data_IF_988624416270
#
_entry.id   IF_988624416270
#
_cell.length_a   1.000
_cell.length_b   1.000
_cell.length_c   1.000
_cell.angle_alpha   90.00
_cell.angle_beta   90.00
_cell.angle_gamma   90.00
#
_symmetry.space_group_name_H-M   'P 1'
#
loop_
_entity.id
_entity.type
_entity.pdbx_description
1 polymer ?
#
# COMPACT_ATOMS: atom_id res chain seq x y z
N UNK A 1 -32.85 43.61 10.57
CA UNK A 1 -32.14 43.07 9.39
C UNK A 1 -30.76 42.65 9.70
N UNK A 2 -30.33 43.61 10.60
CA UNK A 2 -28.35 43.32 10.70
C UNK A 2 -28.05 42.19 11.03
N UNK A 3 -29.18 41.88 12.35
CA UNK A 3 -29.06 40.30 13.00
C UNK A 3 -29.22 39.37 11.87
N UNK A 4 -30.22 39.28 10.99
CA UNK A 4 -30.27 37.96 10.19
C UNK A 4 -28.99 37.99 8.67
N UNK A 5 -28.45 39.04 8.51
CA UNK A 5 -27.42 39.43 7.74
C UNK A 5 -25.97 39.01 8.20
N UNK A 6 -25.76 39.16 9.71
CA UNK A 6 -24.51 38.36 10.39
C UNK A 6 -24.80 37.02 10.73
N UNK A 7 -26.07 36.81 10.66
CA UNK A 7 -25.84 34.76 10.55
C UNK A 7 -25.91 34.43 9.26
N UNK A 8 -26.37 35.22 8.27
CA UNK A 8 -26.22 34.78 7.00
C UNK A 8 -24.76 34.20 6.75
N UNK A 9 -24.01 35.37 6.78
CA UNK A 9 -22.67 35.60 6.97
C UNK A 9 -21.63 34.76 7.67
N UNK A 10 -22.55 34.61 8.73
CA UNK A 10 -21.49 33.18 9.69
C UNK A 10 -21.82 32.16 9.65
N UNK A 11 -23.02 31.68 8.87
CA UNK A 11 -23.03 30.50 8.47
C UNK A 11 -21.97 30.00 6.79
N UNK A 12 -21.87 30.90 5.89
CA UNK A 12 -21.15 31.12 4.90
C UNK A 12 -20.16 31.28 5.11
N UNK A 13 -19.83 31.67 5.97
CA UNK A 13 -18.15 31.66 6.86
C UNK A 13 -18.00 30.00 7.42
N UNK A 14 -18.59 29.22 7.89
CA UNK A 14 -18.61 27.83 8.49
C UNK A 14 -18.98 27.22 7.34
N UNK A 15 -19.56 27.15 6.14
CA UNK A 15 -19.12 26.62 5.19
C UNK A 15 -18.05 26.35 4.27
N UNK A 16 -18.05 27.66 4.10
CA UNK A 16 -16.09 28.07 3.12
C UNK A 16 -14.76 27.25 4.18
N UNK A 17 -15.12 27.32 5.55
CA UNK A 17 -14.30 26.87 6.52
C UNK A 17 -14.26 25.52 6.24
N UNK A 18 -15.73 24.79 6.10
CA UNK A 18 -15.47 23.58 5.93
C UNK A 18 -15.41 22.86 4.90
N UNK A 19 -15.39 23.37 3.43
CA UNK A 19 -14.68 22.97 2.69
C UNK A 19 -13.34 23.04 2.10
N UNK A 20 -13.15 24.23 2.83
CA UNK A 20 -11.46 24.31 2.96
C UNK A 20 -11.01 23.36 3.60
N UNK A 21 -11.10 22.82 5.03
CA UNK A 21 -11.04 21.91 5.67
C UNK A 21 -10.89 20.34 5.06
N UNK A 22 -12.17 20.01 4.29
CA UNK A 22 -12.10 19.08 3.21
C UNK A 22 -11.28 19.08 2.50
N UNK A 23 -11.31 19.72 1.84
CA UNK A 23 -10.38 20.06 0.46
C UNK A 23 -9.05 19.52 1.07
N UNK A 24 -8.24 19.87 2.34
CA UNK A 24 -6.82 19.82 2.70
C UNK A 24 -6.47 18.61 3.59
N UNK A 25 -8.02 18.02 4.28
CA UNK A 25 -8.02 16.56 4.56
C UNK A 25 -7.81 15.31 3.39
N UNK A 26 -8.36 16.05 2.33
CA UNK A 26 -8.20 14.42 1.23
C UNK A 26 -6.78 14.92 0.66
N UNK A 27 -6.01 16.18 0.44
CA UNK A 27 -5.36 16.73 -0.55
C UNK A 27 -3.57 16.35 0.20
N UNK A 28 -3.59 16.19 1.50
CA UNK A 28 -2.62 16.62 2.20
C UNK A 28 -2.20 15.42 2.95
N UNK A 29 -0.73 14.73 2.45
CA UNK A 29 -0.18 13.56 2.70
C UNK A 29 0.79 13.75 4.03
N UNK A 30 -0.02 12.77 4.96
CA UNK A 30 0.62 12.65 6.25
C UNK A 30 1.73 11.24 6.48
N UNK A 31 2.22 11.41 7.14
CA UNK A 31 3.24 10.29 7.61
C UNK A 31 3.24 9.92 8.73
N UNK A 32 2.35 8.17 9.10
CA UNK A 32 2.43 7.70 10.41
C UNK A 32 3.55 6.88 10.15
N UNK A 33 4.20 7.02 11.56
CA UNK A 33 5.49 5.87 11.97
C UNK A 33 4.75 5.09 13.19
N UNK A 34 5.07 3.57 12.99
CA UNK A 34 4.14 2.42 13.74
C UNK A 34 6.30 1.77 14.07
N UNK A 35 6.33 2.01 15.03
CA UNK A 35 7.42 1.07 15.78
C UNK A 35 7.32 -0.30 16.05
N UNK A 36 7.54 -1.10 15.36
CA UNK A 36 7.22 -2.38 15.85
C UNK A 36 8.53 -3.13 16.48
N UNK A 37 8.31 -3.79 17.28
CA UNK A 37 8.92 -4.88 18.63
C UNK A 37 8.87 -6.19 18.82
N UNK A 38 9.69 -7.16 18.09
CA UNK A 38 9.55 -8.48 18.58
C UNK A 38 11.21 -9.09 18.80
N UNK A 39 10.90 -10.44 19.37
CA UNK A 39 11.82 -11.31 19.57
C UNK A 39 12.19 -11.73 18.99
N UNK A 40 11.45 -12.38 17.31
CA UNK A 40 11.45 -12.68 16.43
C UNK A 40 11.97 -12.12 15.43
N UNK A 41 12.25 -10.75 15.59
CA UNK A 41 13.07 -9.35 15.04
C UNK A 41 14.40 -9.38 15.23
N UNK A 42 15.06 -9.87 14.08
CA UNK A 42 16.87 -10.20 14.26
C UNK A 42 17.36 -8.77 14.54
N UNK A 43 18.30 -8.78 15.25
CA UNK A 43 19.23 -7.60 15.92
C UNK A 43 19.93 -6.41 14.53
N UNK A 44 20.06 -7.29 12.94
CA UNK A 44 20.45 -6.32 11.98
C UNK A 44 19.07 -5.70 11.24
N UNK A 45 17.81 -6.16 11.99
CA UNK A 45 16.86 -5.39 11.35
C UNK A 45 16.50 -4.10 12.43
N UNK A 46 17.27 -3.92 13.00
CA UNK A 46 17.43 -2.67 14.24
C UNK A 46 17.25 -1.64 13.33
N UNK A 47 16.06 -0.31 13.53
CA UNK A 47 16.11 0.77 12.88
C UNK A 47 15.61 0.65 10.98
N UNK A 48 15.30 -0.85 10.97
CA UNK A 48 15.14 -0.89 9.28
C UNK A 48 13.67 -0.42 9.03
N UNK A 49 13.99 0.32 8.25
CA UNK A 49 12.61 0.96 7.66
C UNK A 49 11.57 0.42 6.37
N UNK A 50 10.39 0.14 6.69
CA UNK A 50 9.62 -0.40 5.60
C UNK A 50 8.61 0.99 5.56
N UNK A 51 8.81 1.56 4.09
CA UNK A 51 7.79 2.65 3.75
C UNK A 51 6.37 1.75 3.17
N UNK A 52 5.32 1.84 3.59
CA UNK A 52 3.79 1.58 3.14
C UNK A 52 3.07 2.67 2.69
N UNK A 53 2.75 2.55 1.25
CA UNK A 53 2.06 3.69 0.36
C UNK A 53 0.55 2.32 -0.19
N UNK A 54 -0.60 3.06 -0.05
CA UNK A 54 -1.54 2.40 -0.45
C UNK A 54 -2.62 3.17 -1.29
N UNK A 55 -3.25 2.73 -2.31
CA UNK A 55 -4.36 3.37 -2.74
C UNK A 55 -4.60 4.94 -2.71
N UNK A 56 -3.47 4.50 -3.81
CA UNK A 56 -3.05 6.35 -4.82
C UNK A 56 -3.98 6.60 -5.59
N UNK A 57 -4.98 4.98 -6.15
CA UNK A 57 -6.08 5.65 -7.17
C UNK A 57 -5.22 6.77 -8.48
N UNK A 58 -4.10 6.59 -8.88
CA UNK A 58 -3.39 7.52 -10.35
C UNK A 58 -4.19 8.70 -9.34
N UNK A 59 -3.98 9.30 -7.99
CA UNK A 59 -3.82 10.65 -7.47
C UNK A 59 -2.41 11.55 -7.70
N UNK A 60 -2.36 12.41 -8.09
CA UNK A 60 -1.03 13.53 -8.68
C UNK A 60 -0.84 14.00 -7.14
N UNK A 61 -0.12 14.21 -6.42
CA UNK A 61 0.20 14.93 -5.57
C UNK A 61 1.38 15.77 -5.75
N UNK A 62 1.22 16.88 -5.91
CA UNK A 62 2.13 18.40 -6.84
C UNK A 62 2.30 18.05 -8.01
N UNK A 63 3.39 18.29 -8.40
CA UNK A 63 3.99 18.00 -10.07
C UNK A 63 4.85 17.27 -10.00
N UNK A 64 4.67 16.16 -10.80
CA UNK A 64 5.17 15.10 -10.77
C UNK A 64 5.82 14.14 -9.40
N UNK A 65 4.45 14.42 -8.84
CA UNK A 65 4.36 13.78 -7.93
C UNK A 65 5.93 13.71 -6.85
N UNK A 66 6.08 15.01 -6.82
CA UNK A 66 7.31 15.43 -5.85
C UNK A 66 6.73 15.78 -4.61
N UNK A 67 5.59 15.97 -3.97
CA UNK A 67 5.68 16.28 -2.67
C UNK A 67 5.67 14.38 -2.41
N UNK A 68 4.94 13.56 -2.81
CA UNK A 68 5.37 12.38 -2.33
C UNK A 68 6.77 11.57 -2.25
N UNK A 69 7.48 12.04 -3.63
CA UNK A 69 8.93 11.56 -3.67
C UNK A 69 10.15 12.14 -2.56
N UNK A 70 9.85 13.77 -2.89
CA UNK A 70 10.34 14.56 -1.22
C UNK A 70 9.99 13.61 0.00
N UNK A 71 9.04 13.41 0.44
CA UNK A 71 8.52 12.75 1.84
C UNK A 71 9.22 11.51 1.95
N UNK A 72 9.45 10.95 0.57
CA UNK A 72 9.76 9.43 0.66
C UNK A 72 11.38 9.39 0.72
N UNK A 73 11.67 10.02 0.05
CA UNK A 73 13.14 10.62 0.35
C UNK A 73 13.73 11.17 1.95
N UNK A 74 13.13 11.59 2.08
CA UNK A 74 13.28 12.17 3.51
C UNK A 74 13.31 10.84 4.45
N UNK A 75 12.30 10.44 4.39
CA UNK A 75 11.89 9.12 5.22
C UNK A 75 13.66 7.75 5.22
N UNK A 76 13.97 7.46 4.01
CA UNK A 76 15.03 7.36 3.75
C UNK A 76 15.22 5.46 4.08
N UNK A 77 13.61 4.99 3.51
CA UNK A 77 13.59 3.61 3.86
C UNK A 77 14.97 2.59 3.23
N UNK A 78 14.79 1.54 4.19
CA UNK A 78 15.35 0.36 3.33
C UNK A 78 14.27 -0.49 1.79
N UNK A 79 12.95 -0.54 2.16
CA UNK A 79 12.20 -0.93 1.34
C UNK A 79 10.84 -0.53 1.22
N UNK A 80 10.14 -0.38 0.23
CA UNK A 80 8.91 0.59 0.16
C UNK A 80 8.17 -0.88 -0.76
N UNK A 81 6.94 -0.84 -0.12
CA UNK A 81 5.44 -1.45 -0.01
C UNK A 81 4.64 -0.95 -0.56
N UNK A 82 3.93 -1.33 -1.14
CA UNK A 82 2.65 -1.07 -2.02
C UNK A 82 1.61 -1.64 -1.58
N UNK A 83 0.59 -1.72 -1.10
CA UNK A 83 -0.48 -2.53 -0.76
C UNK A 83 -1.85 -2.08 -1.64
N UNK A 84 -1.97 -2.39 -2.71
CA UNK A 84 -2.74 -2.32 -3.31
C UNK A 84 -3.48 -1.11 -3.83
N UNK A 85 -4.33 -1.07 -4.65
CA UNK A 85 -4.48 0.11 -5.58
C UNK A 85 -4.22 1.36 -5.93
N UNK A 86 -3.11 1.08 -6.34
CA UNK A 86 -1.86 2.10 -6.86
C UNK A 86 -2.72 3.21 -8.16
N UNK A 87 -3.87 2.24 -9.05
CA UNK A 87 -4.54 2.49 -9.68
C UNK A 87 -6.20 2.61 -9.64
N UNK A 88 -6.67 3.90 -9.87
CA UNK A 88 -7.90 3.59 -10.21
C UNK A 88 -9.04 3.30 -11.19
N UNK A 89 -9.35 1.94 -11.31
CA UNK A 89 -10.38 0.79 -12.03
C UNK A 89 -11.44 2.08 -13.26
N UNK A 90 -12.03 2.95 -12.79
CA UNK A 90 -12.98 4.13 -13.55
C UNK A 90 -12.41 5.21 -14.12
N UNK A 91 -11.08 5.68 -13.92
CA UNK A 91 -9.81 6.35 -14.43
C UNK A 91 -8.64 5.73 -14.72
N UNK A 92 -8.87 5.21 -15.34
CA UNK A 92 -7.37 3.90 -15.62
C UNK A 92 -6.45 5.77 -16.28
N UNK A 93 -5.40 5.61 -15.43
CA UNK A 93 -4.14 6.26 -16.29
C UNK A 93 -3.27 6.15 -15.31
N UNK A 94 -2.36 4.93 -15.41
CA UNK A 94 -1.44 4.03 -15.09
C UNK A 94 -0.19 5.01 -15.16
N UNK A 95 0.26 6.05 -16.02
CA UNK A 95 1.20 7.03 -16.20
C UNK A 95 1.76 7.71 -14.91
N UNK A 96 0.59 8.34 -14.18
CA UNK A 96 0.64 9.22 -12.91
C UNK A 96 1.41 8.32 -11.70
N UNK A 97 0.95 7.08 -11.61
CA UNK A 97 1.37 6.13 -10.68
C UNK A 97 2.90 5.89 -11.16
N UNK A 98 3.18 5.28 -12.14
CA UNK A 98 4.34 4.60 -13.17
C UNK A 98 5.40 6.01 -12.91
N UNK A 99 4.76 6.55 -13.31
CA UNK A 99 5.73 8.02 -12.83
C UNK A 99 6.41 7.91 -11.29
N UNK A 100 5.64 7.87 -10.17
CA UNK A 100 6.47 7.49 -8.49
C UNK A 100 7.02 5.83 -9.07
N UNK A 101 6.75 5.26 -9.63
CA UNK A 101 7.16 3.87 -9.53
C UNK A 101 8.97 3.69 -9.83
N UNK A 102 8.81 4.68 -10.92
CA UNK A 102 10.19 4.77 -11.62
C UNK A 102 10.98 5.74 -10.90
N UNK A 103 10.63 6.34 -10.21
CA UNK A 103 11.26 7.40 -8.90
C UNK A 103 11.58 6.49 -7.82
N UNK A 104 11.06 5.82 -7.28
CA UNK A 104 11.22 4.83 -5.79
C UNK A 104 12.25 3.92 -6.23
N UNK A 105 11.68 3.13 -7.67
CA UNK A 105 13.02 2.13 -7.90
C UNK A 105 13.80 2.65 -8.35
N UNK A 106 14.93 3.73 -8.43
CA UNK A 106 15.83 4.17 -8.68
C UNK A 106 17.40 3.87 -7.53
N UNK A 107 16.36 4.05 -6.07
CA UNK A 107 16.75 3.74 -5.05
C UNK A 107 16.43 2.79 -4.19
N UNK A 108 14.79 2.39 -4.19
CA UNK A 108 14.42 1.14 -2.94
C UNK A 108 14.22 0.24 -3.34
N UNK A 109 14.53 -0.96 -3.41
CA UNK A 109 13.30 -2.36 -3.77
C UNK A 109 12.30 -1.69 -3.24
N UNK A 110 11.07 -2.49 -4.55
CA UNK A 110 9.43 -2.17 -4.24
C UNK A 110 9.45 -3.42 -4.49
N UNK A 111 8.22 -3.70 -3.67
CA UNK A 111 7.09 -4.51 -3.55
C UNK A 111 5.93 -4.39 -3.78
N UNK A 112 5.20 -4.80 -4.32
CA UNK A 112 3.66 -4.34 -4.83
C UNK A 112 2.18 -6.02 -4.48
N UNK A 113 1.52 -5.73 -4.15
CA UNK A 113 0.72 -6.63 -4.05
C UNK A 113 -0.86 -5.80 -4.48
N UNK A 114 -1.62 -6.38 -5.31
CA UNK A 114 -2.48 -6.38 -5.52
C UNK A 114 -3.95 -5.89 -4.57
N UNK A 115 -4.77 -4.83 -5.43
CA UNK A 115 -5.64 -4.37 -4.48
C UNK A 115 -7.20 -4.92 -5.72
N UNK A 116 -8.22 -4.49 -4.98
CA UNK A 116 -9.81 -4.31 -5.83
C UNK A 116 -9.34 -3.64 -7.07
N UNK A 117 -8.91 -2.11 -7.21
CA UNK A 117 -8.77 -1.47 -8.54
C UNK A 117 -8.01 -2.17 -9.69
N UNK A 118 -7.29 -2.91 -9.20
CA UNK A 118 -6.04 -3.70 -10.10
C UNK A 118 -6.98 -4.83 -10.80
N UNK A 119 -7.81 -5.81 -10.06
CA UNK A 119 -8.58 -6.49 -11.00
C UNK A 119 -10.00 -6.10 -11.48
N UNK A 120 -10.37 -4.87 -10.99
CA UNK A 120 -11.67 -4.28 -11.40
C UNK A 120 -11.42 -3.44 -13.08
N UNK A 121 -9.99 -3.18 -12.94
CA UNK A 121 -9.81 -2.32 -14.22
C UNK A 121 -9.92 -2.74 -15.79
N UNK A 122 -9.63 -4.80 -15.39
CA UNK A 122 -9.50 -5.43 -16.22
C UNK A 122 -8.39 -5.18 -17.23
N UNK A 123 -7.29 -4.43 -16.73
CA UNK A 123 -5.65 -4.35 -17.12
C UNK A 123 -4.35 -4.76 -16.72
N UNK A 124 -4.92 -5.50 -15.71
CA UNK A 124 -4.00 -5.70 -14.62
C UNK A 124 -2.74 -6.14 -15.06
N UNK A 125 -3.17 -7.41 -16.27
CA UNK A 125 -1.53 -8.09 -16.83
C UNK A 125 -0.81 -7.19 -17.42
N UNK A 126 -1.78 -5.77 -18.51
CA UNK A 126 -0.64 -5.11 -18.57
C UNK A 126 -0.25 -3.93 -17.46
N UNK A 127 -0.63 -3.85 -16.48
CA UNK A 127 0.18 -3.05 -15.53
C UNK A 127 1.59 -4.13 -14.91
N UNK A 128 0.68 -5.27 -14.33
CA UNK A 128 1.81 -6.15 -13.88
C UNK A 128 3.22 -6.28 -14.79
N UNK A 129 3.14 -6.62 -15.97
CA UNK A 129 4.42 -6.36 -16.87
C UNK A 129 5.24 -5.41 -16.86
N UNK A 130 3.96 -4.12 -16.83
CA UNK A 130 5.03 -2.75 -16.69
C UNK A 130 5.52 -2.66 -15.54
N UNK A 131 5.20 -3.04 -14.46
CA UNK A 131 5.52 -2.69 -12.63
C UNK A 131 6.66 -3.48 -13.24
N UNK A 132 7.07 -4.92 -13.11
CA UNK A 132 8.22 -6.06 -13.46
C UNK A 132 9.72 -5.22 -14.16
N UNK A 133 8.67 -4.49 -15.12
CA UNK A 133 9.73 -4.31 -16.77
C UNK A 133 10.25 -2.61 -15.78
N UNK A 134 10.12 -2.19 -15.09
CA UNK A 134 10.65 -1.42 -13.87
C UNK A 134 11.33 -1.59 -12.85
N UNK A 135 11.17 -3.31 -12.65
CA UNK A 135 12.03 -3.74 -11.19
C UNK A 135 11.21 -3.84 -10.10
N UNK A 136 9.82 -3.29 -10.03
CA UNK A 136 9.46 -3.85 -8.99
C UNK A 136 9.18 -5.18 -8.91
N UNK A 137 8.90 -5.70 -7.54
CA UNK A 137 8.64 -7.08 -7.21
C UNK A 137 7.25 -7.42 -6.99
N UNK A 138 6.51 -7.95 -7.58
CA UNK A 138 5.17 -8.02 -7.49
C UNK A 138 4.85 -9.75 -7.12
N UNK A 139 4.46 -9.57 -5.56
CA UNK A 139 4.52 -10.66 -4.51
C UNK A 139 2.56 -11.13 -5.24
N UNK A 140 2.62 -12.38 -5.47
CA UNK A 140 1.28 -12.76 -5.97
C UNK A 140 1.08 -14.60 -5.26
N UNK A 141 0.47 -14.63 -3.97
CA UNK A 141 0.44 -15.53 -2.89
C UNK A 141 2.33 -16.10 -3.07
N UNK A 142 2.76 -15.45 -2.74
CA UNK A 142 4.16 -15.66 -2.78
C UNK A 142 4.60 -15.05 -1.51
N UNK A 143 6.32 -15.61 -1.26
CA UNK A 143 7.17 -14.71 0.18
C UNK A 143 8.48 -14.44 -1.15
N UNK A 144 9.08 -13.86 -0.38
CA UNK A 144 10.64 -13.23 -0.43
C UNK A 144 11.21 -13.10 0.90
N UNK A 145 12.47 -13.31 0.89
CA UNK A 145 13.46 -13.34 2.25
C UNK A 145 14.32 -11.47 1.56
N UNK A 146 14.03 -11.05 2.66
CA UNK A 146 14.34 -9.39 2.72
C UNK A 146 15.59 -9.71 4.08
N UNK A 147 16.88 -9.78 3.30
CA UNK A 147 18.45 -9.72 3.82
C UNK A 147 18.69 -8.58 4.64
N UNK A 148 19.25 -8.60 5.93
CA UNK A 148 20.37 -7.75 6.03
C UNK A 148 21.69 -8.09 6.77
N UNK A 149 22.87 -8.43 6.35
CA UNK A 149 23.33 -8.85 6.82
C UNK A 149 23.64 -10.54 6.46
N UNK A 150 24.05 -11.16 7.72
CA UNK A 150 23.12 -12.84 7.82
C UNK A 150 22.30 -13.08 8.22
N UNK A 151 21.51 -12.40 8.59
CA UNK A 151 19.45 -12.40 8.81
C UNK A 151 19.03 -12.03 7.74
N UNK A 152 17.73 -12.30 8.26
CA UNK A 152 16.69 -12.48 7.28
C UNK A 152 15.52 -12.46 7.65
N UNK A 153 14.65 -11.90 7.08
CA UNK A 153 13.33 -11.66 7.21
C UNK A 153 12.06 -12.38 6.33
N UNK A 154 11.18 -12.98 6.48
CA UNK A 154 10.21 -13.15 5.47
C UNK A 154 9.06 -12.05 5.35
N UNK A 155 9.00 -11.40 3.76
CA UNK A 155 7.97 -10.51 3.33
C UNK A 155 6.67 -11.27 2.46
N UNK A 156 5.88 -11.31 2.71
CA UNK A 156 4.77 -12.13 2.14
C UNK A 156 3.69 -11.27 1.47
N UNK A 157 3.31 -11.33 0.00
CA UNK A 157 2.87 -11.06 -0.21
C UNK A 157 1.39 -11.64 -0.58
N UNK A 158 -0.03 -11.59 -0.78
CA UNK A 158 -1.03 -12.00 -1.41
C UNK A 158 -2.09 -11.18 -2.18
N UNK A 159 -2.49 -11.32 -2.91
CA UNK A 159 -3.81 -11.14 -4.00
C UNK A 159 -4.90 -10.65 -3.41
N UNK A 160 -5.40 -9.53 -3.55
CA UNK A 160 -7.08 -9.19 -3.33
C UNK A 160 -8.02 -10.16 -3.80
N UNK A 161 -8.84 -10.75 -2.76
CA UNK A 161 -9.68 -11.71 -3.16
C UNK A 161 -10.42 -11.49 -4.62
N UNK A 162 -10.82 -10.18 -5.18
CA UNK A 162 -11.02 -10.46 -6.52
C UNK A 162 -10.80 -10.98 -7.58
N UNK A 163 -9.04 -11.26 -7.32
CA UNK A 163 -8.19 -12.30 -7.68
C UNK A 163 -8.88 -13.67 -7.95
N UNK A 164 -9.39 -13.79 -6.67
CA UNK A 164 -9.86 -15.65 -6.79
C UNK A 164 -11.00 -15.92 -7.42
N UNK A 165 -11.47 -17.10 -8.17
CA UNK A 165 -12.19 -17.86 -8.96
C UNK A 165 -13.28 -18.25 -8.49
N UNK A 166 -14.93 -17.91 -8.64
CA UNK A 166 -15.65 -18.52 -8.43
C UNK A 166 -16.54 -17.76 -7.06
N UNK A 167 -17.51 -18.12 -6.80
CA UNK A 167 -18.55 -17.53 -5.45
C UNK A 167 -18.34 -18.15 -4.39
N UNK A 168 -16.95 -17.71 -4.36
CA UNK A 168 -16.74 -18.05 -3.03
C UNK A 168 -15.83 -17.38 -1.90
N UNK A 169 -16.22 -17.47 -0.41
CA UNK A 169 -15.87 -16.72 0.61
C UNK A 169 -15.25 -15.84 0.52
N UNK A 170 -14.60 -14.68 0.62
CA UNK A 170 -13.41 -13.94 0.41
C UNK A 170 -12.59 -14.69 1.94
N UNK A 171 -12.99 -14.50 2.74
CA UNK A 171 -11.88 -15.01 4.32
C UNK A 171 -10.98 -15.92 3.58
N UNK A 172 -12.23 -17.17 3.05
CA UNK A 172 -11.68 -18.07 2.63
C UNK A 172 -10.73 -18.08 1.56
N UNK A 173 -11.06 -17.42 0.56
CA UNK A 173 -9.77 -17.24 -0.58
C UNK A 173 -8.16 -16.47 0.10
N UNK A 174 -8.27 -15.54 0.97
CA UNK A 174 -7.71 -15.17 1.81
C UNK A 174 -6.84 -15.76 2.35
N UNK A 175 -7.17 -16.99 3.17
CA UNK A 175 -6.74 -18.12 4.03
C UNK A 175 -6.28 -18.96 2.85
N UNK A 176 -6.68 -19.10 1.91
CA UNK A 176 -5.97 -20.34 0.83
C UNK A 176 -4.94 -19.23 0.31
N UNK A 177 -4.87 -18.14 -0.35
CA UNK A 177 -3.83 -17.57 -0.62
C UNK A 177 -2.58 -16.97 0.37
N UNK A 178 -2.86 -16.95 2.02
CA UNK A 178 -2.17 -17.01 2.41
C UNK A 178 -1.65 -18.34 2.84
N UNK A 179 -1.77 -19.34 2.49
CA UNK A 179 -1.46 -20.66 2.25
C UNK A 179 -0.55 -20.74 1.07
N UNK A 180 -0.54 -20.51 0.05
CA UNK A 180 0.05 -20.19 -1.14
C UNK A 180 1.17 -19.60 -0.92
N UNK A 181 1.27 -18.15 -0.30
CA UNK A 181 2.68 -17.71 0.09
C UNK A 181 3.33 -18.37 1.10
N UNK A 182 3.01 -19.04 1.76
CA UNK A 182 3.53 -19.65 3.05
C UNK A 182 4.32 -21.13 2.24
N UNK A 183 4.11 -21.67 1.18
CA UNK A 183 4.79 -22.66 0.39
C UNK A 183 6.18 -22.39 0.30
N UNK A 184 7.01 -23.59 0.83
CA UNK A 184 8.74 -23.45 0.83
C UNK A 184 9.16 -22.23 1.67
N UNK A 185 7.95 -21.59 2.52
CA UNK A 185 9.00 -20.57 3.52
C UNK A 185 9.08 -21.13 5.00
N UNK A 186 10.52 -20.62 5.31
CA UNK A 186 11.34 -20.23 6.80
C UNK A 186 10.09 -20.13 7.78
N UNK A 187 9.25 -21.21 8.36
CA UNK A 187 8.53 -20.73 9.36
C UNK A 187 8.97 -19.90 10.60
N UNK A 188 10.38 -20.07 11.02
CA UNK A 188 11.15 -19.18 12.10
C UNK A 188 11.64 -17.96 12.29
N UNK A 189 11.36 -17.32 11.11
CA UNK A 189 12.01 -16.28 10.57
C UNK A 189 10.49 -15.39 11.15
N UNK A 190 10.79 -14.00 11.49
CA UNK A 190 9.79 -12.94 11.56
C UNK A 190 9.03 -13.30 10.17
N UNK A 191 7.73 -12.68 10.18
CA UNK A 191 7.06 -12.71 9.08
C UNK A 191 5.96 -11.08 8.70
N UNK A 192 6.48 -10.64 7.49
CA UNK A 192 5.44 -9.34 7.55
C UNK A 192 4.55 -10.14 6.35
N UNK A 193 3.55 -9.77 6.26
CA UNK A 193 2.33 -9.99 5.27
C UNK A 193 1.67 -8.93 4.55
N UNK A 194 1.83 -8.28 3.51
CA UNK A 194 1.15 -7.12 2.77
C UNK A 194 -0.14 -7.62 2.23
N UNK A 195 -0.71 -7.06 2.21
CA UNK A 195 -2.88 -7.30 1.54
C UNK A 195 -3.19 -6.05 1.80
N UNK A 196 -3.90 -5.95 0.67
CA UNK A 196 -4.59 -4.45 0.96
C UNK A 196 -6.20 -5.13 1.62
N UNK A 197 -6.64 -5.65 2.35
CA UNK A 197 -7.90 -6.01 2.83
C UNK A 197 -7.86 -5.77 4.58
N UNK A 198 -7.88 -5.10 5.35
CA UNK A 198 -7.64 -4.49 6.51
C UNK A 198 -8.68 -5.48 7.43
N UNK A 199 -10.13 -5.85 6.81
CA UNK A 199 -11.31 -6.34 7.43
C UNK A 199 -11.11 -7.69 7.88
N UNK A 200 -9.96 -8.66 7.07
CA UNK A 200 -9.93 -9.71 6.84
C UNK A 200 -8.17 -10.23 8.06
N UNK A 201 -8.27 -9.22 9.15
CA UNK A 201 -7.19 -9.49 10.14
C UNK A 201 -7.25 -10.27 10.73
N UNK A 202 -8.44 -11.29 11.33
CA UNK A 202 -8.55 -12.29 11.39
C UNK A 202 -8.37 -13.38 11.12
N UNK A 203 -7.77 -13.84 9.82
CA UNK A 203 -7.49 -14.60 8.67
C UNK A 203 -6.23 -14.33 9.12
N UNK A 204 -5.80 -13.28 8.67
CA UNK A 204 -4.14 -12.74 9.03
C UNK A 204 -3.55 -13.50 10.17
N UNK A 205 -3.56 -13.72 11.73
CA UNK A 205 -3.57 -13.57 12.89
C UNK A 205 -4.27 -15.00 13.22
N UNK A 206 -5.06 -15.77 12.52
CA UNK A 206 -5.20 -17.43 12.88
C UNK A 206 -3.64 -17.68 13.06
N UNK A 207 -3.92 -18.97 13.83
CA UNK A 207 -2.89 -19.58 14.45
C UNK A 207 -2.92 -21.02 13.33
N UNK A 208 -3.90 -21.16 12.26
CA UNK A 208 -4.01 -22.33 11.11
C UNK A 208 -3.01 -21.74 10.17
N UNK A 209 -1.67 -20.69 10.30
CA UNK A 209 -1.45 -20.45 9.18
C UNK A 209 0.26 -20.14 9.49
#
# INVERSE_FOLDING_TARGET
MKKKINRIVMIICILVGFTIFLYLQNNLISITEIKITSSKIPSSFKGYKILQISDLHNKKFGDNQDVLIQKMKSIDPDIIAITGDLIDSKSYDAEVSMQLIREMVKKYPVYFVTGNHEQWSGKYNSLEKELKKYGVNVLRNEHVGIRKGEQEINLLGIDDPEFGTGNRDEGNIIIDEIKKAKIEMQSDRYNVLLSHRPEFIKEYTNEII
#
